data_IF_126539222659
#
_entry.id   IF_126539222659
#
_cell.length_a   1.000
_cell.length_b   1.000
_cell.length_c   1.000
_cell.angle_alpha   90.00
_cell.angle_beta   90.00
_cell.angle_gamma   90.00
#
_symmetry.space_group_name_H-M   'P 1'
#
loop_
_entity.id
_entity.type
_entity.pdbx_description
1 polymer ?
#
# COMPACT_ATOMS: atom_id res chain seq x y z
N UNK A 1 -32.03 11.85 3.81
CA UNK A 1 -32.14 10.12 4.91
C UNK A 1 -31.08 10.27 5.24
N UNK A 2 -29.20 9.59 5.25
CA UNK A 2 -28.31 9.92 6.06
C UNK A 2 -28.90 10.52 7.41
N UNK A 3 -28.77 11.91 7.41
CA UNK A 3 -29.24 12.30 8.17
C UNK A 3 -30.44 12.52 9.19
N UNK A 4 -31.66 11.91 8.70
CA UNK A 4 -33.00 11.42 9.61
C UNK A 4 -32.71 10.39 10.09
N UNK A 5 -31.82 9.60 9.53
CA UNK A 5 -31.10 8.38 10.62
C UNK A 5 -30.83 9.07 11.76
N UNK A 6 -29.95 10.38 11.49
CA UNK A 6 -29.30 10.77 13.25
C UNK A 6 -30.02 10.99 14.13
N UNK A 7 -31.37 11.79 13.41
CA UNK A 7 -32.38 12.68 14.33
C UNK A 7 -33.37 10.94 14.51
N UNK A 8 -32.74 9.70 14.81
CA UNK A 8 -33.72 8.95 15.04
C UNK A 8 -35.30 8.78 13.97
N UNK A 9 -35.10 9.25 12.74
CA UNK A 9 -36.06 9.28 11.72
C UNK A 9 -35.93 8.43 11.30
N UNK A 10 -36.31 7.24 11.04
CA UNK A 10 -36.15 5.78 9.96
C UNK A 10 -37.12 6.05 9.28
N UNK A 11 -38.42 6.46 9.24
CA UNK A 11 -39.44 6.68 7.33
C UNK A 11 -39.23 8.26 8.01
N UNK A 12 -38.76 9.14 7.27
CA UNK A 12 -38.96 10.76 7.11
C UNK A 12 -40.47 10.44 6.31
N UNK A 13 -41.30 11.41 6.36
CA UNK A 13 -42.54 11.69 5.57
C UNK A 13 -42.25 12.56 4.46
N UNK A 14 -43.26 12.63 3.78
CA UNK A 14 -42.64 13.64 2.37
C UNK A 14 -42.72 15.09 2.58
N UNK A 15 -43.79 15.51 3.47
CA UNK A 15 -43.70 16.24 3.81
C UNK A 15 -42.09 16.96 4.69
N UNK A 16 -41.60 16.11 5.57
CA UNK A 16 -39.90 16.62 5.70
C UNK A 16 -38.91 16.40 5.14
N UNK A 17 -39.09 15.59 3.78
CA UNK A 17 -38.32 15.32 2.37
C UNK A 17 -38.64 16.63 2.04
N UNK A 18 -39.69 17.18 1.35
CA UNK A 18 -39.62 18.78 0.66
C UNK A 18 -39.58 19.85 1.37
N UNK A 19 -39.91 19.61 2.87
CA UNK A 19 -38.55 20.88 3.52
C UNK A 19 -37.36 21.04 3.15
N UNK A 20 -36.85 19.77 3.59
CA UNK A 20 -35.38 19.41 3.45
C UNK A 20 -34.77 19.62 2.26
N UNK A 21 -35.36 18.70 0.99
CA UNK A 21 -34.80 18.74 -0.72
C UNK A 21 -35.41 19.89 -1.28
N UNK A 22 -36.54 20.55 -1.00
CA UNK A 22 -36.72 22.01 -1.33
C UNK A 22 -37.58 21.56 -2.80
N UNK A 23 -37.84 20.19 -3.21
CA UNK A 23 -38.74 19.76 -4.01
C UNK A 23 -40.15 19.13 -4.15
N UNK A 24 -41.19 18.85 -4.62
CA UNK A 24 -42.24 18.95 -4.61
C UNK A 24 -42.50 17.50 -4.27
N UNK A 25 -43.77 17.23 -4.36
CA UNK A 25 -44.04 16.32 -3.56
C UNK A 25 -44.19 14.84 -4.46
N UNK A 26 -44.09 15.12 -5.46
CA UNK A 26 -44.17 14.03 -6.88
C UNK A 26 -42.50 14.17 -7.43
N UNK A 27 -42.00 15.01 -8.22
CA UNK A 27 -40.22 14.84 -7.69
C UNK A 27 -40.21 14.39 -6.59
N UNK A 28 -39.93 14.13 -5.04
CA UNK A 28 -39.44 13.03 -4.52
C UNK A 28 -40.29 11.58 -4.19
N UNK A 29 -40.73 11.54 -5.11
CA UNK A 29 -41.69 9.85 -5.75
C UNK A 29 -41.10 9.93 -6.46
N UNK A 30 -40.88 10.53 -7.49
CA UNK A 30 -40.21 9.68 -9.03
C UNK A 30 -38.63 9.71 -8.71
N UNK A 31 -38.13 10.46 -7.59
CA UNK A 31 -36.64 9.55 -7.49
C UNK A 31 -36.40 8.77 -6.33
N UNK A 32 -37.66 8.73 -5.30
CA UNK A 32 -37.73 7.54 -4.24
C UNK A 32 -37.84 6.24 -5.66
N UNK A 33 -39.01 6.48 -6.49
CA UNK A 33 -39.28 5.13 -7.27
C UNK A 33 -37.64 4.65 -7.94
N UNK A 34 -37.32 5.91 -8.55
CA UNK A 34 -36.03 5.73 -9.32
C UNK A 34 -35.36 5.04 -8.55
N UNK A 35 -34.68 5.33 -7.00
CA UNK A 35 -33.99 4.61 -6.46
C UNK A 35 -33.84 2.86 -6.13
N UNK A 36 -35.69 2.60 -5.73
CA UNK A 36 -35.83 1.41 -5.81
C UNK A 36 -35.58 0.56 -6.72
N UNK A 37 -35.73 1.39 -7.95
CA UNK A 37 -35.72 0.74 -9.58
C UNK A 37 -34.57 0.37 -9.64
N UNK A 38 -33.87 1.33 -9.48
CA UNK A 38 -31.99 0.53 -9.44
C UNK A 38 -31.66 -0.55 -8.50
N UNK A 39 -32.03 -0.62 -7.26
CA UNK A 39 -31.96 -1.35 -6.12
C UNK A 39 -30.84 -0.72 -5.47
N UNK A 40 -31.02 0.53 -5.21
CA UNK A 40 -29.86 1.50 -3.94
C UNK A 40 -30.96 1.53 -2.64
N UNK A 41 -32.25 1.30 -3.30
CA UNK A 41 -33.29 2.31 -1.98
C UNK A 41 -33.85 1.05 -1.50
N UNK A 42 -34.39 0.32 -0.51
CA UNK A 42 -35.34 -0.67 -0.48
C UNK A 42 -36.05 0.01 0.63
N UNK A 43 -37.13 -0.71 0.85
CA UNK A 43 -38.40 -0.46 2.19
C UNK A 43 -38.63 -1.27 2.62
N UNK A 44 -38.48 -1.45 4.17
CA UNK A 44 -38.14 -2.67 5.07
C UNK A 44 -39.01 -2.52 6.15
N UNK A 45 -39.65 -4.00 6.46
CA UNK A 45 -40.34 -3.36 8.00
C UNK A 45 -39.52 -3.85 9.05
N UNK A 46 -39.71 -3.39 9.60
CA UNK A 46 -38.96 -4.38 11.07
C UNK A 46 -39.94 -4.00 12.54
N UNK A 47 -39.80 -4.60 13.85
CA UNK A 47 -40.91 -5.06 14.57
C UNK A 47 -40.10 -3.62 15.56
N UNK A 48 -40.70 -2.89 16.31
CA UNK A 48 -40.46 -2.35 17.33
C UNK A 48 -40.72 -2.33 18.67
N UNK A 49 -40.12 -1.99 19.71
CA UNK A 49 -40.11 -2.31 21.20
C UNK A 49 -41.69 -2.75 21.63
N UNK A 50 -42.53 -2.20 20.98
CA UNK A 50 -44.10 -2.08 21.16
C UNK A 50 -44.40 -3.35 20.51
N UNK A 51 -43.97 -4.26 19.54
CA UNK A 51 -44.16 -5.26 18.79
C UNK A 51 -45.20 -4.41 17.58
N UNK A 52 -45.13 -3.35 17.26
CA UNK A 52 -45.71 -2.76 16.09
C UNK A 52 -44.94 -3.18 14.84
N UNK A 53 -45.28 -3.14 13.78
CA UNK A 53 -44.53 -3.26 12.85
C UNK A 53 -44.20 -1.94 11.70
N UNK A 54 -42.91 -1.50 11.98
CA UNK A 54 -42.43 -0.18 11.18
C UNK A 54 -41.46 -0.48 10.04
N UNK A 55 -42.23 0.77 8.79
CA UNK A 55 -41.02 0.80 7.69
C UNK A 55 -40.40 1.34 7.49
N UNK A 56 -39.02 1.46 7.24
CA UNK A 56 -38.01 2.05 7.01
C UNK A 56 -37.11 2.00 5.79
N UNK A 57 -36.55 2.98 5.54
CA UNK A 57 -35.24 3.03 4.32
C UNK A 57 -34.03 2.24 4.16
N UNK A 58 -34.07 1.63 3.54
CA UNK A 58 -32.47 0.30 3.43
C UNK A 58 -31.83 0.94 2.63
N UNK A 59 -30.77 0.99 3.34
CA UNK A 59 -29.58 1.63 1.71
C UNK A 59 -28.53 0.34 2.11
N UNK A 60 -28.35 -0.84 2.55
CA UNK A 60 -27.42 -1.67 2.62
C UNK A 60 -26.97 -2.38 1.45
N UNK A 61 -27.80 -2.02 0.10
CA UNK A 61 -27.37 -2.38 -1.22
C UNK A 61 -26.48 -1.14 -1.99
N UNK A 62 -26.72 -0.03 -1.64
CA UNK A 62 -25.95 0.99 -1.81
C UNK A 62 -24.80 0.80 -1.56
N UNK A 63 -24.43 0.75 0.32
CA UNK A 63 -23.00 0.93 0.71
C UNK A 63 -22.17 -0.30 0.44
N UNK A 64 -22.99 -1.64 0.30
CA UNK A 64 -22.11 -2.71 -0.27
C UNK A 64 -21.65 -2.16 -1.45
N UNK A 65 -22.45 -1.69 -2.66
CA UNK A 65 -21.85 -1.03 -4.06
C UNK A 65 -20.99 -0.49 -3.36
N UNK A 66 -20.99 0.97 -2.69
CA UNK A 66 -19.66 1.84 -2.67
C UNK A 66 -18.40 0.79 -2.04
N UNK A 67 -18.66 0.10 -1.39
CA UNK A 67 -17.79 -0.49 -0.34
C UNK A 67 -16.50 -1.85 -1.60
N UNK A 68 -17.80 -2.12 -2.44
CA UNK A 68 -17.49 -2.92 -3.68
C UNK A 68 -16.27 -2.49 -4.59
N UNK A 69 -16.79 -0.84 -5.16
CA UNK A 69 -16.16 0.02 -5.75
C UNK A 69 -14.96 0.42 -5.27
N UNK A 70 -14.70 0.77 -4.11
CA UNK A 70 -13.81 0.87 -2.65
C UNK A 70 -12.75 0.17 -3.04
N UNK A 71 -12.96 -1.24 -2.76
CA UNK A 71 -12.25 -1.94 -2.94
C UNK A 71 -11.95 -2.31 -4.28
N UNK A 72 -12.02 -2.38 -4.98
CA UNK A 72 -12.09 -2.48 -6.30
C UNK A 72 -10.74 -1.32 -6.76
N UNK A 73 -11.12 -0.58 -6.54
CA UNK A 73 -10.21 0.99 -6.77
C UNK A 73 -8.58 0.64 -6.01
N UNK A 74 -8.77 0.22 -4.61
CA UNK A 74 -7.56 -0.27 -4.05
C UNK A 74 -6.72 -1.01 -4.84
N UNK A 75 -7.28 -2.05 -5.00
CA UNK A 75 -6.84 -2.84 -5.75
C UNK A 75 -5.95 -2.77 -6.99
N UNK A 76 -6.83 -1.62 -7.89
CA UNK A 76 -6.31 -0.94 -8.98
C UNK A 76 -4.88 -0.33 -8.64
N UNK A 77 -5.02 0.39 -7.42
CA UNK A 77 -3.61 1.16 -7.28
C UNK A 77 -2.65 0.23 -6.65
N UNK A 78 -3.17 -0.80 -5.97
CA UNK A 78 -1.61 -1.47 -5.74
C UNK A 78 -1.08 -2.49 -6.86
N UNK A 79 -2.03 -2.75 -7.76
CA UNK A 79 -1.88 -3.49 -8.71
C UNK A 79 -0.48 -3.08 -9.78
N UNK A 80 -1.27 -1.44 -10.16
CA UNK A 80 -0.03 -0.14 -10.54
C UNK A 80 0.85 0.10 -10.20
N UNK A 81 0.74 0.34 -8.57
CA UNK A 81 2.48 0.29 -7.63
C UNK A 81 3.20 -0.80 -8.04
N UNK A 82 3.07 -1.91 -8.05
CA UNK A 82 3.75 -2.85 -7.88
C UNK A 82 3.94 -3.27 -9.34
N UNK A 83 3.60 -2.84 -10.79
CA UNK A 83 3.91 -2.91 -11.67
C UNK A 83 4.91 -1.45 -12.24
N UNK A 84 4.45 -0.73 -11.36
CA UNK A 84 5.52 0.78 -11.82
C UNK A 84 6.95 0.38 -10.65
N UNK A 85 6.49 -0.52 -9.42
CA UNK A 85 8.03 -0.71 -8.75
C UNK A 85 8.90 -1.55 -9.29
N UNK A 86 8.19 -2.94 -9.96
CA UNK A 86 9.21 -4.37 -11.18
C UNK A 86 9.56 -3.21 -12.27
N UNK A 87 8.83 -2.14 -12.48
CA UNK A 87 9.80 -1.49 -13.81
C UNK A 87 11.01 -1.04 -13.37
N UNK A 88 10.74 -0.13 -12.37
CA UNK A 88 11.63 0.29 -11.70
C UNK A 88 13.40 -0.31 -11.14
N UNK A 89 12.62 -1.64 -11.00
CA UNK A 89 13.95 -2.16 -10.55
C UNK A 89 14.83 -2.73 -11.98
N UNK A 90 14.15 -3.14 -13.34
CA UNK A 90 14.67 -3.20 -14.17
C UNK A 90 15.27 -1.82 -14.83
N UNK A 91 14.78 -1.06 -14.83
CA UNK A 91 15.06 0.51 -15.26
C UNK A 91 16.67 0.82 -14.54
N UNK A 92 16.75 0.30 -12.83
CA UNK A 92 17.94 0.50 -12.37
C UNK A 92 19.02 -0.64 -12.29
N UNK A 93 18.39 -1.66 -12.52
CA UNK A 93 20.11 -2.70 -13.01
C UNK A 93 20.00 -2.29 -14.21
N UNK A 94 19.69 -1.68 -15.29
CA UNK A 94 19.77 -1.75 -16.36
C UNK A 94 21.20 -0.45 -16.46
N UNK A 95 20.75 0.67 -15.73
CA UNK A 95 21.55 1.88 -15.36
C UNK A 95 22.55 1.57 -14.54
N UNK A 96 22.56 1.07 -13.80
CA UNK A 96 23.88 0.49 -12.59
C UNK A 96 24.87 -0.31 -13.45
N UNK A 97 24.43 -1.59 -14.41
CA UNK A 97 24.79 -2.37 -15.02
C UNK A 97 25.77 -1.47 -16.39
N UNK A 98 25.00 -0.03 -16.92
CA UNK A 98 25.52 0.06 -18.05
C UNK A 98 25.07 -0.62 -19.62
N UNK A 99 24.29 -1.65 -19.20
CA UNK A 99 23.90 -2.38 -20.59
C UNK A 99 22.17 -2.93 -20.29
N UNK A 100 21.69 -3.31 -20.83
CA UNK A 100 20.24 -4.25 -21.09
C UNK A 100 20.37 -5.48 -20.43
N UNK A 101 19.99 -5.78 -20.02
CA UNK A 101 19.39 -6.98 -19.33
C UNK A 101 19.09 -8.33 -20.30
N UNK A 102 20.14 -8.97 -20.10
CA UNK A 102 19.96 -10.57 -20.96
C UNK A 102 18.63 -11.34 -21.03
N UNK A 103 18.14 -12.14 -21.84
CA UNK A 103 16.47 -12.88 -21.31
C UNK A 103 17.18 -13.90 -20.29
N UNK A 104 17.62 -14.20 -20.07
CA UNK A 104 18.11 -14.94 -19.04
C UNK A 104 18.00 -14.25 -17.82
N UNK A 105 19.04 -13.28 -17.30
CA UNK A 105 19.25 -12.22 -16.24
C UNK A 105 17.18 -11.71 -15.98
N UNK A 106 16.84 -11.53 -16.98
CA UNK A 106 15.28 -11.01 -16.84
C UNK A 106 14.84 -12.11 -16.08
N UNK A 107 14.27 -13.48 -16.52
CA UNK A 107 14.19 -14.22 -15.59
C UNK A 107 14.75 -14.82 -14.42
N UNK A 108 15.48 -14.49 -13.84
CA UNK A 108 16.28 -14.29 -12.97
C UNK A 108 15.79 -13.31 -11.66
N UNK A 109 15.17 -11.86 -12.01
CA UNK A 109 15.30 -11.04 -11.55
C UNK A 109 13.28 -11.40 -11.28
N UNK A 110 12.66 -11.95 -12.86
CA UNK A 110 11.21 -11.99 -12.30
C UNK A 110 10.62 -13.28 -11.34
N UNK A 111 11.98 -14.05 -11.49
CA UNK A 111 12.17 -15.44 -10.30
C UNK A 111 12.10 -14.90 -8.56
N UNK A 112 12.88 -13.72 -8.62
CA UNK A 112 13.14 -12.96 -7.53
C UNK A 112 11.86 -12.60 -6.78
N UNK A 113 11.03 -11.57 -7.94
CA UNK A 113 9.56 -10.94 -7.42
C UNK A 113 8.35 -12.09 -7.45
N UNK A 114 8.14 -12.87 -8.11
CA UNK A 114 7.10 -13.69 -7.77
C UNK A 114 7.17 -15.37 -7.69
N UNK A 115 8.44 -16.00 -7.54
CA UNK A 115 9.07 -17.10 -7.27
C UNK A 115 9.14 -17.01 -5.49
N UNK A 116 10.19 -16.37 -5.42
CA UNK A 116 11.14 -16.11 -4.64
C UNK A 116 10.31 -15.27 -3.57
N UNK A 117 9.10 -14.02 -4.31
CA UNK A 117 8.48 -13.05 -2.95
C UNK A 117 9.58 -12.36 -2.58
N UNK A 118 10.51 -11.90 -3.05
CA UNK A 118 11.30 -10.69 -2.22
C UNK A 118 10.60 -9.08 -2.54
N UNK A 119 10.59 -8.78 -1.34
CA UNK A 119 9.94 -7.65 -1.03
C UNK A 119 11.14 -6.63 -2.15
N UNK A 120 10.03 -5.51 -2.68
CA UNK A 120 11.20 -5.11 -3.86
C UNK A 120 12.00 -4.08 -3.66
N UNK A 121 11.61 -3.18 -1.85
CA UNK A 121 12.75 -2.47 -1.58
C UNK A 121 14.07 -3.20 -1.11
N UNK A 122 13.80 -4.66 -0.87
CA UNK A 122 14.73 -5.84 -0.39
C UNK A 122 15.90 -5.88 -1.50
N UNK A 123 15.51 -5.94 -2.82
CA UNK A 123 15.75 -6.00 -4.18
C UNK A 123 16.67 -5.06 -4.66
N UNK A 124 16.17 -3.70 -4.52
CA UNK A 124 16.28 -2.15 -4.56
C UNK A 124 18.36 -2.31 -3.50
N UNK A 125 18.04 -2.37 -2.23
CA UNK A 125 18.74 -2.22 -1.50
C UNK A 125 20.15 -3.56 -1.73
N UNK A 126 19.75 -4.36 -2.41
CA UNK A 126 20.70 -5.31 -2.80
C UNK A 126 21.21 -5.29 -3.54
N UNK A 127 20.86 -4.14 -4.73
CA UNK A 127 21.55 -3.57 -6.00
C UNK A 127 22.33 -2.76 -5.87
N UNK A 128 21.43 -1.83 -4.68
CA UNK A 128 22.77 -0.79 -4.13
C UNK A 128 24.13 -1.42 -3.52
N UNK A 129 24.04 -2.24 -2.49
CA UNK A 129 24.91 -3.11 -1.92
C UNK A 129 26.11 -3.87 -3.09
N UNK A 130 25.42 -4.40 -4.23
CA UNK A 130 26.51 -5.28 -5.24
C UNK A 130 27.07 -3.72 -6.30
N UNK A 131 26.24 -2.54 -6.20
CA UNK A 131 27.04 -1.55 -6.76
C UNK A 131 28.39 -0.83 -6.10
N UNK A 132 28.06 -0.25 -4.26
CA UNK A 132 29.07 0.02 -3.70
C UNK A 132 30.01 -1.34 -3.51
N UNK A 133 29.85 -2.35 -3.62
CA UNK A 133 30.86 -3.51 -3.96
C UNK A 133 31.61 -3.45 -5.46
N UNK A 134 31.42 -2.45 -6.06
CA UNK A 134 31.49 -2.83 -7.34
C UNK A 134 31.44 -4.01 -8.29
N UNK A 135 30.73 -4.66 -7.61
CA UNK A 135 30.10 -6.10 -7.64
C UNK A 135 28.56 -6.34 -8.85
N UNK A 136 28.80 -5.66 -10.03
CA UNK A 136 27.53 -5.89 -10.86
C UNK A 136 27.26 -7.09 -11.45
N UNK A 137 26.74 -8.24 -10.98
CA UNK A 137 26.21 -9.46 -11.25
C UNK A 137 25.12 -9.96 -10.41
N UNK A 138 24.14 -10.50 -11.31
CA UNK A 138 23.08 -10.48 -10.87
C UNK A 138 23.35 -11.76 -9.64
N UNK A 139 24.03 -12.61 -9.83
CA UNK A 139 25.13 -13.85 -9.33
C UNK A 139 25.39 -13.33 -7.46
N UNK A 140 25.63 -12.28 -7.42
CA UNK A 140 26.21 -11.37 -6.32
C UNK A 140 24.58 -11.32 -5.51
N UNK A 141 23.97 -10.11 -6.24
CA UNK A 141 22.89 -10.02 -6.18
C UNK A 141 21.82 -11.05 -5.15
N UNK A 142 21.44 -12.00 -5.82
CA UNK A 142 21.37 -13.46 -5.28
C UNK A 142 21.49 -13.61 -4.25
N UNK A 143 23.09 -13.67 -3.77
CA UNK A 143 23.55 -14.09 -2.86
C UNK A 143 23.19 -13.52 -1.95
N UNK A 144 23.18 -11.78 -1.59
CA UNK A 144 22.80 -10.81 -0.83
C UNK A 144 21.70 -10.53 -0.39
N UNK A 145 20.69 -11.30 -1.23
CA UNK A 145 19.02 -11.72 -0.62
C UNK A 145 19.34 -12.68 0.32
N UNK A 146 19.54 -14.03 -0.40
CA UNK A 146 19.58 -14.89 0.18
C UNK A 146 19.98 -14.81 1.40
N UNK A 147 20.99 -14.29 1.69
CA UNK A 147 21.96 -13.95 2.88
C UNK A 147 20.92 -13.24 3.97
N UNK A 148 20.49 -12.37 3.44
CA UNK A 148 19.23 -11.36 4.11
C UNK A 148 18.75 -11.91 4.51
N UNK A 149 17.61 -12.93 3.66
CA UNK A 149 16.32 -13.84 3.84
C UNK A 149 16.74 -14.90 5.17
N UNK A 150 18.23 -15.55 5.10
CA UNK A 150 18.44 -16.23 6.49
C UNK A 150 18.92 -15.32 7.75
N UNK A 151 19.13 -14.04 7.28
CA UNK A 151 20.02 -13.78 8.74
C UNK A 151 19.00 -11.73 8.30
N UNK A 152 18.48 -11.61 8.92
CA UNK A 152 17.04 -10.37 9.13
C UNK A 152 18.07 -8.98 9.75
N UNK A 153 18.82 -9.77 10.94
CA UNK A 153 20.07 -8.54 11.51
C UNK A 153 20.86 -8.29 10.79
N UNK A 154 21.27 -8.83 9.55
CA UNK A 154 22.89 -8.77 8.99
C UNK A 154 22.40 -7.17 7.94
N UNK A 155 21.21 -7.25 7.37
CA UNK A 155 20.23 -5.66 6.95
C UNK A 155 20.92 -4.42 7.67
N UNK A 156 20.77 -4.63 8.70
CA UNK A 156 20.53 -2.96 10.00
C UNK A 156 22.28 -2.87 10.14
N UNK A 157 23.05 -3.62 10.32
CA UNK A 157 24.53 -3.91 10.61
C UNK A 157 25.75 -2.79 9.60
N UNK A 158 25.04 -3.17 8.16
CA UNK A 158 25.86 -2.07 7.49
C UNK A 158 25.54 -0.90 7.21
N UNK A 159 23.97 -0.29 7.29
CA UNK A 159 23.94 0.88 7.77
C UNK A 159 24.52 1.91 8.75
N UNK A 160 24.97 0.66 9.75
CA UNK A 160 25.70 1.81 11.13
C UNK A 160 26.61 1.73 10.52
N UNK A 161 27.80 0.74 9.70
CA UNK A 161 29.02 1.01 9.51
C UNK A 161 29.39 2.66 8.21
N UNK A 162 28.57 2.84 7.48
CA UNK A 162 28.30 3.71 6.31
C UNK A 162 28.22 5.23 7.45
N UNK A 163 27.36 5.51 8.36
CA UNK A 163 27.17 6.66 9.19
C UNK A 163 28.75 6.62 10.12
N UNK A 164 29.61 5.48 10.40
CA UNK A 164 30.42 6.18 11.13
C UNK A 164 32.10 6.25 10.61
N UNK A 165 31.67 6.15 9.10
CA UNK A 165 33.00 6.88 8.45
C UNK A 165 33.56 8.43 8.74
N UNK A 166 32.01 9.17 8.81
CA UNK A 166 32.64 10.30 9.52
C UNK A 166 32.71 10.75 10.79
N UNK A 167 32.93 9.99 11.75
CA UNK A 167 33.63 10.73 13.54
C UNK A 167 34.72 9.62 13.71
N UNK A 168 35.35 9.37 12.55
CA UNK A 168 36.78 9.38 13.54
C UNK A 168 37.56 10.05 14.49
N UNK A 169 37.83 10.27 15.78
CA UNK A 169 38.70 11.37 16.31
C UNK A 169 40.00 10.79 15.47
N UNK A 170 41.13 11.87 15.49
CA UNK A 170 42.36 12.06 15.01
C UNK A 170 43.24 11.15 15.87
N UNK A 171 43.85 10.28 15.41
CA UNK A 171 44.16 9.34 16.09
C UNK A 171 45.75 9.81 16.74
N UNK A 172 45.76 9.46 18.63
CA UNK A 172 46.65 10.01 19.15
C UNK A 172 48.31 9.47 18.89
N UNK A 173 49.04 10.16 18.00
CA UNK A 173 50.21 10.34 17.96
C UNK A 173 51.12 10.63 19.43
N UNK A 174 51.38 9.26 20.14
CA UNK A 174 52.47 10.12 21.21
C UNK A 174 53.97 9.26 21.35
N UNK A 175 54.70 10.17 20.16
CA UNK A 175 56.46 10.03 20.86
C UNK A 175 56.88 8.59 21.05
N UNK A 176 57.74 8.30 20.56
CA UNK A 176 58.95 7.46 20.60
C UNK A 176 60.46 8.22 21.23
N UNK A 177 60.43 7.51 23.02
CA UNK A 177 61.26 7.65 23.21
C UNK A 177 62.54 6.67 23.34
N UNK A 178 63.59 7.02 22.65
CA UNK A 178 64.68 6.25 22.61
C UNK A 178 65.96 6.69 24.08
N UNK A 179 66.00 5.95 24.48
CA UNK A 179 67.49 5.98 25.26
C UNK A 179 67.85 4.59 26.15
N UNK A 180 68.62 3.84 25.57
CA UNK A 180 70.14 3.50 25.54
C UNK A 180 70.72 3.07 27.06
N UNK A 181 71.12 2.30 26.66
CA UNK A 181 72.26 1.50 27.40
C UNK A 181 72.47 1.43 28.99
N UNK A 182 72.37 -0.18 29.65
CA UNK A 182 73.80 -0.31 30.36
C UNK A 182 73.65 -2.08 30.72
#
# INVERSE_FOLDING_TARGET
MISFQQDNVEFPSFSMLMKRMGMTRDEILSLINSLVDRQYLRIDSKKNENNQQTEYYNLEFLYNRIDALVKQRQAEEESKQTEDQEAEIFQVLETEFGRPLSPIEYQEVVDWLHKDKFPTDMIFEAIKEAVLAQAYSLRYIDKVLMNWRRNPKQRNVKQRDQHSLSDLPPAPMKKIIKKDQE
#
